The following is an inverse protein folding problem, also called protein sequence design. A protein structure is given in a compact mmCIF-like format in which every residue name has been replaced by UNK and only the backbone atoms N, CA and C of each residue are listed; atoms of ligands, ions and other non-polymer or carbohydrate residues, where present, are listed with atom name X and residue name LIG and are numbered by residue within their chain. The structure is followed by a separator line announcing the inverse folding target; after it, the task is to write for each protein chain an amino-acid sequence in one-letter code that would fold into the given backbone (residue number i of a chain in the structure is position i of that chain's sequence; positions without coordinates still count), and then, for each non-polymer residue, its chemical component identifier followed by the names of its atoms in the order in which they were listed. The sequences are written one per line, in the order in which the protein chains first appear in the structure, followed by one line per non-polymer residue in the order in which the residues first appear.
data_IF_733745339510
#
_entry.id   IF_733745339510
#
_cell.length_a   1.000
_cell.length_b   1.000
_cell.length_c   1.000
_cell.angle_alpha   90.00
_cell.angle_beta   90.00
_cell.angle_gamma   90.00
#
_symmetry.space_group_name_H-M   'P 1'
#
loop_
_entity.id
_entity.type
_entity.pdbx_description
1 polymer ?
#
# COMPACT_ATOMS: atom_id res chain seq x y z
N UNK A 1 -19.78 -13.01 22.08
CA UNK A 1 -19.09 -13.17 20.27
C UNK A 1 -17.98 -14.18 20.56
N UNK A 2 -17.28 -14.23 21.36
CA UNK A 2 -15.96 -15.36 21.19
C UNK A 2 -16.28 -16.63 21.69
N UNK A 3 -17.69 -16.58 22.07
CA UNK A 3 -17.92 -18.37 22.45
C UNK A 3 -18.74 -19.19 21.34
N UNK A 4 -18.68 -18.58 20.31
CA UNK A 4 -19.31 -19.15 19.06
C UNK A 4 -18.15 -19.88 18.74
N UNK A 5 -17.32 -19.87 18.58
CA UNK A 5 -16.18 -19.64 17.60
C UNK A 5 -15.51 -21.42 18.24
N UNK A 6 -15.64 -21.86 19.54
CA UNK A 6 -15.47 -22.98 19.78
C UNK A 6 -16.26 -23.89 19.02
N UNK A 7 -17.72 -23.17 18.65
CA UNK A 7 -18.45 -24.79 18.06
C UNK A 7 -18.19 -24.90 16.05
N UNK A 8 -17.13 -23.99 15.79
CA UNK A 8 -16.71 -23.96 14.59
C UNK A 8 -16.52 -25.43 14.06
N UNK A 9 -16.35 -25.86 13.16
CA UNK A 9 -15.74 -27.31 12.35
C UNK A 9 -14.29 -26.74 11.79
N UNK A 10 -13.42 -27.66 11.52
CA UNK A 10 -12.23 -27.64 11.34
C UNK A 10 -12.31 -26.92 10.29
N UNK A 11 -12.72 -26.82 8.85
CA UNK A 11 -13.32 -26.27 8.26
C UNK A 11 -13.53 -24.92 7.91
N UNK A 12 -14.54 -24.70 8.77
CA UNK A 12 -15.15 -23.50 9.25
C UNK A 12 -13.87 -22.79 9.75
N UNK A 13 -13.17 -23.11 10.42
CA UNK A 13 -11.55 -22.38 11.59
C UNK A 13 -10.93 -22.13 10.65
N UNK A 14 -10.33 -23.46 9.42
CA UNK A 14 -9.52 -23.28 8.87
C UNK A 14 -9.63 -21.60 8.16
N UNK A 15 -10.92 -21.63 7.37
CA UNK A 15 -11.48 -20.25 6.23
C UNK A 15 -11.81 -18.86 7.22
N UNK A 16 -12.24 -19.61 8.45
CA UNK A 16 -12.07 -18.04 9.35
C UNK A 16 -10.51 -17.83 9.60
N UNK A 17 -9.76 -18.41 10.02
CA UNK A 17 -8.38 -18.25 10.08
C UNK A 17 -7.97 -17.46 8.78
N UNK A 18 -8.14 -18.24 7.45
CA UNK A 18 -7.30 -17.19 6.50
C UNK A 18 -8.27 -16.03 5.79
N UNK A 19 -9.70 -15.83 6.57
CA UNK A 19 -10.08 -14.35 6.16
C UNK A 19 -9.57 -13.37 7.54
N UNK A 20 -8.97 -13.99 8.41
CA UNK A 20 -8.75 -12.90 9.51
C UNK A 20 -6.82 -12.90 9.37
N UNK A 21 -6.19 -13.49 8.65
CA UNK A 21 -4.97 -13.83 8.41
C UNK A 21 -4.78 -12.56 7.05
N UNK A 22 -5.62 -12.11 6.38
CA UNK A 22 -5.86 -11.21 5.19
C UNK A 22 -6.37 -9.75 5.92
N UNK A 23 -6.83 -9.98 6.93
CA UNK A 23 -7.75 -8.33 7.64
C UNK A 23 -6.37 -8.08 8.68
N UNK A 24 -5.55 -8.96 9.15
CA UNK A 24 -4.51 -8.64 10.17
C UNK A 24 -3.14 -8.10 9.09
N UNK A 25 -3.17 -8.16 8.18
CA UNK A 25 -1.87 -7.68 7.60
C UNK A 25 -2.56 -6.44 7.13
N UNK A 26 -3.65 -5.77 6.22
CA UNK A 26 -4.31 -4.52 5.97
C UNK A 26 -4.15 -3.64 7.56
N UNK A 27 -4.83 -4.09 8.94
CA UNK A 27 -4.66 -3.55 9.89
C UNK A 27 -3.92 -3.23 10.26
N UNK A 28 -2.28 -3.82 10.07
CA UNK A 28 -0.91 -3.82 10.26
C UNK A 28 -0.20 -2.72 10.01
N UNK A 29 -0.71 -2.88 7.96
CA UNK A 29 -0.45 -1.39 7.15
C UNK A 29 -1.00 -0.58 7.74
N UNK A 30 -2.60 -0.43 8.17
CA UNK A 30 -3.08 1.15 8.47
C UNK A 30 -2.41 1.61 9.79
N UNK A 31 -2.53 0.83 10.64
CA UNK A 31 -1.47 1.09 11.88
C UNK A 31 -0.40 1.58 11.72
N UNK A 32 0.45 1.08 11.09
CA UNK A 32 1.57 1.73 10.39
C UNK A 32 2.22 3.07 10.18
N UNK A 33 0.43 3.22 8.92
CA UNK A 33 1.12 4.41 8.34
C UNK A 33 0.32 5.85 9.00
N UNK A 34 -1.00 5.11 10.33
CA UNK A 34 -1.16 5.94 11.24
C UNK A 34 0.03 6.48 12.52
N UNK A 35 0.36 5.58 12.44
CA UNK A 35 1.26 5.96 13.79
C UNK A 35 2.49 7.03 13.03
N UNK A 36 2.78 7.14 14.81
CA UNK A 36 3.83 8.58 14.79
C UNK A 36 5.23 8.23 14.80
N UNK A 37 6.34 8.31 13.62
CA UNK A 37 7.53 8.26 13.27
C UNK A 37 8.27 8.73 14.13
N UNK A 38 9.66 7.52 15.01
CA UNK A 38 9.83 8.07 16.02
C UNK A 38 11.54 8.93 15.64
N UNK A 39 11.53 8.82 14.56
CA UNK A 39 13.05 9.09 14.18
C UNK A 39 12.33 9.63 12.85
N UNK A 40 13.33 10.50 12.24
CA UNK A 40 13.54 11.47 10.62
C UNK A 40 14.17 10.32 9.89
N UNK A 41 13.71 9.90 8.55
CA UNK A 41 14.10 8.75 7.83
C UNK A 41 15.51 9.39 7.30
N UNK A 42 15.64 10.67 7.21
CA UNK A 42 16.85 11.17 6.21
C UNK A 42 17.67 11.67 7.66
N UNK A 43 17.98 11.15 8.13
CA UNK A 43 19.18 12.27 9.28
C UNK A 43 19.33 11.22 10.85
N UNK A 44 17.99 10.34 10.94
CA UNK A 44 17.92 9.56 12.06
C UNK A 44 17.05 10.71 13.32
N UNK A 45 17.85 11.75 13.29
CA UNK A 45 17.12 12.58 14.44
C UNK A 45 15.61 12.64 15.13
N UNK A 46 15.38 12.32 16.02
CA UNK A 46 14.21 12.33 16.94
C UNK A 46 12.95 13.42 17.33
N UNK A 47 13.85 14.92 16.93
CA UNK A 47 12.91 15.83 16.87
C UNK A 47 11.91 16.04 15.59
N UNK A 48 10.96 15.25 15.85
CA UNK A 48 9.88 15.34 14.67
C UNK A 48 8.74 15.76 15.28
N UNK A 49 7.99 16.85 13.97
CA UNK A 49 6.99 17.27 14.53
C UNK A 49 5.74 16.94 13.64
N UNK A 50 4.65 17.14 14.26
CA UNK A 50 3.74 17.28 13.20
C UNK A 50 3.13 18.74 11.87
N UNK A 51 3.33 18.50 10.79
CA UNK A 51 3.48 19.99 10.11
C UNK A 51 2.31 19.75 8.94
N UNK A 52 1.16 19.58 9.53
CA UNK A 52 -0.37 19.65 8.68
C UNK A 52 -0.57 18.68 7.83
N UNK A 53 -1.30 18.45 7.01
CA UNK A 53 -2.10 16.53 6.45
C UNK A 53 -1.84 17.02 4.33
N UNK A 54 -1.37 16.02 4.02
CA UNK A 54 -1.60 16.52 2.27
C UNK A 54 -2.02 14.91 1.77
N UNK A 55 -2.64 14.88 1.23
CA UNK A 55 -3.23 13.63 -0.11
C UNK A 55 -3.73 12.68 1.26
N UNK A 56 -4.57 12.86 2.25
CA UNK A 56 -4.86 11.87 3.30
C UNK A 56 -3.67 11.19 4.26
N UNK A 57 -2.69 11.70 4.41
CA UNK A 57 -1.63 11.58 4.80
C UNK A 57 -0.90 12.89 6.27
N UNK A 58 -0.61 12.57 7.43
CA UNK A 58 -0.19 13.02 8.16
C UNK A 58 1.29 13.61 7.86
N UNK A 59 1.61 14.83 7.60
CA UNK A 59 2.95 15.19 7.09
C UNK A 59 4.21 15.65 8.63
N UNK A 60 4.70 15.24 8.75
CA UNK A 60 6.11 15.48 9.78
C UNK A 60 7.11 16.42 9.12
N UNK A 61 7.72 17.35 9.95
CA UNK A 61 9.17 17.87 9.79
C UNK A 61 10.35 17.78 10.83
N UNK A 62 11.12 16.87 10.06
CA UNK A 62 12.39 16.98 11.08
C UNK A 62 12.51 18.67 11.42
N UNK A 63 12.75 18.85 12.72
CA UNK A 63 13.47 19.93 13.81
C UNK A 63 15.09 19.65 13.56
N UNK A 64 15.72 18.29 12.89
CA UNK A 64 17.24 18.90 12.73
C UNK A 64 17.80 18.95 11.69
N UNK A 65 17.30 18.06 10.61
CA UNK A 65 17.51 18.73 9.29
C UNK A 65 16.62 19.18 8.31
N UNK A 66 15.39 19.95 8.95
CA UNK A 66 14.36 20.67 8.30
C UNK A 66 13.80 19.97 6.91
N UNK A 67 13.52 19.15 6.45
CA UNK A 67 13.10 18.08 6.04
C UNK A 67 11.74 17.33 6.80
N UNK A 68 10.77 17.43 5.25
CA UNK A 68 9.77 17.16 5.74
C UNK A 68 9.21 15.44 4.94
N UNK A 69 8.56 14.53 5.37
CA UNK A 69 8.36 13.32 5.52
C UNK A 69 6.75 13.18 5.99
N UNK A 70 6.61 11.71 5.84
CA UNK A 70 5.17 11.21 6.17
C UNK A 70 5.44 9.82 6.29
N UNK A 71 4.25 8.77 6.76
CA UNK A 71 4.50 7.32 6.91
C UNK A 71 4.80 6.76 5.52
N UNK A 72 4.77 6.72 4.58
CA UNK A 72 4.61 6.27 3.10
C UNK A 72 6.75 6.77 2.75
N UNK A 73 6.97 7.69 3.12
CA UNK A 73 8.51 7.60 3.14
C UNK A 73 9.42 6.63 3.16
N UNK A 74 10.51 6.64 2.20
CA UNK A 74 10.79 5.20 2.29
C UNK A 74 10.43 3.68 1.45
N UNK A 75 8.67 4.13 1.74
CA UNK A 75 8.36 2.81 0.71
C UNK A 75 7.92 3.08 -0.60
N UNK A 76 7.77 1.51 -1.71
CA UNK A 76 7.37 1.45 -2.35
C UNK A 76 6.24 2.46 -3.19
N UNK A 77 5.27 2.93 -1.87
CA UNK A 77 4.22 4.10 -1.96
C UNK A 77 4.21 5.19 -1.73
N UNK A 78 5.61 5.18 -1.62
CA UNK A 78 6.14 7.09 -1.27
C UNK A 78 5.47 7.78 -2.75
N UNK A 79 4.77 9.16 -2.66
CA UNK A 79 4.79 9.85 -3.63
C UNK A 79 3.41 9.14 -4.80
N UNK A 80 3.21 8.14 -4.41
CA UNK A 80 2.08 7.27 -5.48
C UNK A 80 0.64 8.03 -5.86
N UNK A 81 0.52 8.16 -7.09
CA UNK A 81 -0.52 9.17 -7.28
C UNK A 81 -1.91 8.35 -7.71
N UNK A 82 -2.84 9.20 -7.81
CA UNK A 82 -3.87 8.07 -8.41
C UNK A 82 -3.95 6.67 -7.43
N UNK A 83 -4.10 6.96 -6.30
CA UNK A 83 -4.47 5.52 -4.99
C UNK A 83 -5.37 4.87 -5.48
N UNK A 84 -6.75 5.42 -5.80
CA UNK A 84 -7.99 4.49 -6.32
C UNK A 84 -7.92 4.01 -7.46
N UNK A 85 -6.63 3.98 -7.97
CA UNK A 85 -6.18 3.08 -9.59
C UNK A 85 -5.77 2.07 -9.01
N UNK A 86 -5.24 1.74 -8.30
CA UNK A 86 -3.95 1.28 -7.69
C UNK A 86 -4.21 -0.55 -7.58
N UNK A 87 -5.53 -0.66 -7.01
CA UNK A 87 -6.05 -1.89 -7.35
C UNK A 87 -6.44 -2.82 -8.57
N UNK A 88 -6.87 -1.58 -9.54
CA UNK A 88 -6.99 -2.16 -10.91
C UNK A 88 -6.04 -2.27 -11.80
N UNK A 89 -4.90 -1.19 -11.34
CA UNK A 89 -3.45 -1.64 -11.86
C UNK A 89 -2.83 -2.68 -11.55
N UNK A 90 -3.16 -3.26 -10.46
CA UNK A 90 -2.70 -4.61 -10.01
C UNK A 90 -3.61 -5.77 -10.82
N UNK A 91 -4.60 -5.37 -10.64
CA UNK A 91 -5.65 -6.71 -11.76
C UNK A 91 -5.10 -6.71 -13.47
N UNK A 92 -5.06 -5.53 -14.02
CA UNK A 92 -4.14 -5.53 -15.55
C UNK A 92 -3.41 -6.39 -15.83
N UNK A 93 -2.31 -5.93 -14.43
CA UNK A 93 -0.97 -6.62 -14.50
C UNK A 93 -1.43 -8.26 -14.16
N UNK A 94 -2.26 -9.20 -13.84
CA UNK A 94 -2.59 -10.34 -13.03
C UNK A 94 -2.68 -10.44 -14.86
N UNK A 95 -3.53 -10.31 -15.14
CA UNK A 95 -4.12 -10.42 -16.71
C UNK A 95 -3.59 -10.25 -17.99
N UNK A 96 -1.73 -9.84 -17.66
CA UNK A 96 -0.78 -9.58 -18.75
C UNK A 96 -1.57 -8.82 -19.87
N UNK A 97 -2.08 -7.95 -19.35
CA UNK A 97 -2.54 -6.73 -20.09
C UNK A 97 -1.61 -5.96 -20.65
N UNK A 98 -1.47 -5.50 -22.23
CA UNK A 98 -0.32 -4.12 -22.62
C UNK A 98 0.36 -3.11 -21.98
N UNK A 99 1.01 -2.47 -21.96
CA UNK A 99 1.15 -0.95 -21.63
C UNK A 99 -0.19 -0.24 -21.99
N UNK A 100 -0.20 -0.32 -23.46
CA UNK A 100 -1.76 0.15 -23.92
C UNK A 100 -2.73 0.22 -23.69
N UNK A 101 -3.21 -1.62 -23.29
CA UNK A 101 -4.33 -1.88 -22.92
C UNK A 101 -4.66 -1.04 -21.62
N UNK A 102 -3.66 -1.45 -20.66
CA UNK A 102 -3.36 -1.04 -19.02
C UNK A 102 -3.80 0.40 -19.29
N UNK A 103 -3.78 1.12 -20.09
CA UNK A 103 -3.37 3.01 -20.51
C UNK A 103 -5.01 3.20 -20.64
N UNK A 104 -5.53 2.34 -21.32
CA UNK A 104 -6.96 2.50 -21.76
C UNK A 104 -7.91 2.37 -20.56
N UNK A 105 -7.73 0.76 -20.20
CA UNK A 105 -8.46 0.67 -18.79
C UNK A 105 -8.61 1.61 -17.85
N UNK A 106 -7.20 1.99 -17.24
CA UNK A 106 -7.08 2.78 -16.35
C UNK A 106 -7.51 4.66 -17.09
N UNK A 107 -7.63 4.20 -17.93
CA UNK A 107 -7.81 6.02 -18.43
C UNK A 107 -6.76 7.01 -18.24
N UNK A 108 -5.36 6.40 -17.90
CA UNK A 108 -4.17 7.10 -17.80
C UNK A 108 -3.12 7.14 -19.01
N UNK A 109 -2.01 7.86 -19.16
CA UNK A 109 -1.29 8.11 -20.34
C UNK A 109 -1.19 6.31 -20.45
N UNK A 110 0.31 6.14 -21.88
CA UNK A 110 0.65 5.17 -21.96
C UNK A 110 2.28 5.09 -20.97
N UNK A 111 2.27 6.57 -20.46
CA UNK A 111 3.29 6.82 -19.94
C UNK A 111 3.60 6.45 -18.78
N UNK A 112 2.24 6.53 -17.78
CA UNK A 112 1.95 6.42 -16.57
C UNK A 112 2.01 5.34 -16.51
N UNK A 113 1.14 4.11 -16.83
CA UNK A 113 0.82 2.96 -17.01
C UNK A 113 2.14 1.91 -17.12
N UNK A 114 2.81 2.49 -17.68
CA UNK A 114 4.25 2.07 -18.20
C UNK A 114 5.21 2.02 -17.20
N UNK A 115 5.39 3.26 -16.52
CA UNK A 115 6.24 3.59 -14.98
C UNK A 115 5.46 2.54 -14.06
N UNK A 116 3.68 2.46 -13.81
CA UNK A 116 2.98 2.06 -12.69
C UNK A 116 3.56 0.07 -12.67
N UNK A 117 4.01 -0.09 -13.71
CA UNK A 117 4.15 -1.72 -14.24
C UNK A 117 5.61 -1.81 -13.55
N UNK A 118 6.27 -1.17 -13.50
CA UNK A 118 7.70 -1.24 -12.57
C UNK A 118 7.91 -0.65 -10.92
N UNK A 119 6.51 -0.14 -10.50
CA UNK A 119 6.40 0.24 -8.86
C UNK A 119 5.77 -1.00 -8.72
N UNK A 120 4.87 -2.06 -8.92
CA UNK A 120 4.74 -3.10 -8.32
C UNK A 120 5.42 -4.36 -8.07
N UNK A 121 5.66 -5.29 -6.93
CA UNK A 121 6.69 -6.33 -6.71
C UNK A 121 6.57 -7.45 -7.78
N UNK A 122 7.13 -7.63 -8.19
CA UNK A 122 7.16 -9.03 -8.92
C UNK A 122 5.83 -10.13 -8.94
N UNK A 123 5.58 -10.37 -7.49
CA UNK A 123 4.40 -11.31 -6.99
C UNK A 123 3.38 -10.94 -7.94
N UNK A 124 3.21 -9.85 -8.48
CA UNK A 124 1.73 -9.19 -8.86
C UNK A 124 1.97 -9.23 -10.66
N UNK A 125 3.16 -9.47 -10.91
CA UNK A 125 3.42 -9.18 -12.43
C UNK A 125 3.34 -11.00 -13.18
N UNK A 126 2.63 -11.94 -12.34
CA UNK A 126 2.63 -13.33 -13.11
C UNK A 126 0.75 -13.09 -13.54
N UNK A 127 0.23 -13.81 -14.73
CA UNK A 127 1.08 -14.68 -15.67
C UNK A 127 -0.04 -14.17 -17.22
N UNK A 128 0.53 -13.67 -18.03
CA UNK A 128 -0.14 -13.56 -19.16
C UNK A 128 0.13 -15.11 -20.06
N UNK A 129 -0.80 -15.78 -19.97
CA UNK A 129 -0.78 -16.91 -21.31
C UNK A 129 -1.09 -16.27 -22.33
N UNK A 130 -0.37 -16.39 -23.19
CA UNK A 130 -0.41 -17.13 -24.52
C UNK A 130 1.17 -17.00 -25.22
#
# INVERSE_FOLDING_TARGET
MLAEVSKLTPGQRQELMQALSGADEVVQVVQTVQSRPLACPHCQGERVVRNGHASGLQRYKCRSCTRTFNSLTETPLARLRHKGKWERQAQVLRQGLSVHQAADTLSVAPSTAFRWRHRLPPSERRSGAA
#
